data_IF_402804019565
#
_entry.id   IF_402804019565
#
_cell.length_a   1.000
_cell.length_b   1.000
_cell.length_c   1.000
_cell.angle_alpha   90.00
_cell.angle_beta   90.00
_cell.angle_gamma   90.00
#
_symmetry.space_group_name_H-M   'P 1'
#
loop_
_entity.id
_entity.type
_entity.pdbx_description
1 polymer ?
#
# COMPACT_ATOMS: atom_id res chain seq x y z
N UNK A 1 18.92 -1.65 29.64
CA UNK A 1 18.82 -1.54 28.09
C UNK A 1 17.30 -2.06 28.10
N UNK A 2 17.16 -2.16 26.55
CA UNK A 2 15.85 -2.30 25.87
C UNK A 2 15.95 -3.63 25.81
N UNK A 3 17.41 -4.18 25.45
CA UNK A 3 17.62 -5.39 25.14
C UNK A 3 18.11 -6.50 26.43
N UNK A 4 18.23 -7.58 26.62
CA UNK A 4 19.03 -8.61 27.34
C UNK A 4 20.26 -8.74 27.24
N UNK A 5 21.06 -8.58 28.68
CA UNK A 5 22.50 -8.60 27.79
C UNK A 5 22.84 -9.49 26.99
N UNK A 6 22.45 -10.73 26.93
CA UNK A 6 22.71 -11.66 26.63
C UNK A 6 22.14 -12.11 24.84
N UNK A 7 21.08 -10.59 24.24
CA UNK A 7 20.92 -10.57 23.33
C UNK A 7 21.38 -9.20 22.14
N UNK A 8 22.06 -8.22 23.37
CA UNK A 8 22.92 -6.88 22.95
C UNK A 8 23.61 -6.52 21.70
N UNK A 9 24.33 -8.10 21.51
CA UNK A 9 25.09 -8.54 20.06
C UNK A 9 23.92 -8.80 18.75
N UNK A 10 23.09 -9.02 18.98
CA UNK A 10 22.07 -9.49 17.74
C UNK A 10 21.13 -8.49 17.69
N UNK A 11 21.28 -7.36 18.26
CA UNK A 11 19.52 -6.42 17.98
C UNK A 11 20.62 -5.12 17.98
N UNK A 12 20.17 -4.49 16.36
CA UNK A 12 21.13 -3.15 16.34
C UNK A 12 19.69 -2.21 16.27
N UNK A 13 19.79 -1.30 17.03
CA UNK A 13 18.89 -0.21 16.92
C UNK A 13 19.45 1.33 16.39
N UNK A 14 19.04 1.33 14.82
CA UNK A 14 19.30 2.37 13.89
C UNK A 14 18.95 3.54 14.50
N UNK A 15 17.99 3.86 14.90
CA UNK A 15 17.35 5.01 15.17
C UNK A 15 16.31 5.55 14.08
N UNK A 16 16.29 7.15 13.58
CA UNK A 16 15.50 7.31 12.71
C UNK A 16 16.60 7.46 11.58
N UNK A 17 16.11 6.51 10.41
CA UNK A 17 16.68 6.41 9.32
C UNK A 17 15.55 7.63 8.32
N UNK A 18 16.11 8.51 7.36
CA UNK A 18 15.26 9.34 6.65
C UNK A 18 15.80 8.81 5.24
N UNK A 19 15.36 8.62 4.26
CA UNK A 19 15.34 8.25 2.93
C UNK A 19 16.32 6.83 2.91
N UNK A 20 17.38 6.65 3.87
CA UNK A 20 18.20 5.49 3.91
C UNK A 20 17.35 4.12 4.09
N UNK A 21 16.10 4.04 4.46
CA UNK A 21 15.31 2.63 4.35
C UNK A 21 15.33 1.86 3.38
N UNK A 22 15.18 2.45 2.07
CA UNK A 22 15.44 1.31 1.27
C UNK A 22 15.93 0.48 1.27
N UNK A 23 17.60 1.10 1.59
CA UNK A 23 18.96 0.16 2.22
C UNK A 23 18.58 -1.36 2.82
N UNK A 24 17.60 -0.75 4.04
CA UNK A 24 17.65 -1.94 5.29
C UNK A 24 16.25 -2.93 4.63
N UNK A 25 15.58 -2.50 3.90
CA UNK A 25 14.65 -3.64 2.69
C UNK A 25 15.50 -4.49 2.60
N UNK A 26 16.25 -4.09 1.71
CA UNK A 26 16.96 -4.69 0.83
C UNK A 26 18.24 -5.67 1.21
N UNK A 27 18.73 -5.22 2.08
CA UNK A 27 19.93 -5.83 2.97
C UNK A 27 18.97 -7.17 3.93
N UNK A 28 17.32 -7.24 4.14
CA UNK A 28 17.04 -7.86 4.90
C UNK A 28 16.84 -9.10 4.40
N UNK A 29 16.95 -10.09 4.94
CA UNK A 29 16.35 -11.74 4.70
C UNK A 29 15.26 -11.96 4.74
N UNK A 30 14.74 -10.98 5.77
CA UNK A 30 12.58 -11.05 6.24
C UNK A 30 12.94 -10.02 6.77
N UNK A 31 11.99 -8.96 6.25
CA UNK A 31 10.78 -7.96 6.95
C UNK A 31 9.80 -8.35 8.26
N UNK A 32 10.32 -8.05 8.78
CA UNK A 32 9.06 -8.69 9.91
C UNK A 32 8.46 -7.15 10.44
N UNK A 33 6.89 -7.55 10.80
CA UNK A 33 6.29 -6.01 11.90
C UNK A 33 4.93 -6.88 12.73
N UNK A 34 5.12 -7.14 13.66
CA UNK A 34 4.42 -7.91 14.53
C UNK A 34 3.33 -6.50 14.98
N UNK A 35 3.13 -5.62 14.13
CA UNK A 35 1.80 -4.41 14.55
C UNK A 35 0.90 -5.07 14.89
N UNK A 36 0.07 -4.49 15.74
CA UNK A 36 -1.67 -4.98 15.52
C UNK A 36 -2.59 -4.05 15.76
N UNK A 37 -1.76 -3.06 14.77
CA UNK A 37 -3.02 -2.10 13.85
C UNK A 37 -2.27 -1.65 12.53
N UNK A 38 -2.59 -1.07 11.39
CA UNK A 38 -2.33 -0.69 10.48
C UNK A 38 -3.69 -0.22 9.82
N UNK A 39 -3.26 1.26 8.75
CA UNK A 39 -4.48 1.50 8.06
C UNK A 39 -4.27 1.10 6.44
N UNK A 40 -2.92 1.12 5.54
CA UNK A 40 -2.53 0.61 4.38
C UNK A 40 -1.80 -0.66 4.61
N UNK A 41 -0.42 -0.18 5.28
CA UNK A 41 -0.06 -1.36 5.24
C UNK A 41 1.41 -0.73 4.22
N UNK A 42 1.29 0.49 3.82
CA UNK A 42 2.78 0.94 3.18
C UNK A 42 4.27 0.40 3.45
N UNK A 43 4.21 0.12 4.59
CA UNK A 43 5.67 -0.34 5.15
C UNK A 43 5.93 -1.94 4.09
N UNK A 44 5.34 -2.55 3.95
CA UNK A 44 4.81 -3.95 3.61
C UNK A 44 5.12 -3.61 2.06
N UNK A 45 4.15 -2.35 1.09
CA UNK A 45 4.59 -1.86 -0.27
C UNK A 45 6.47 -1.60 -0.60
N UNK A 46 7.09 -1.13 0.51
CA UNK A 46 8.26 -1.02 0.35
C UNK A 46 9.07 -1.85 0.74
N UNK A 47 9.07 -2.79 1.62
CA UNK A 47 9.59 -4.06 1.63
C UNK A 47 9.48 -4.88 0.53
N UNK A 48 8.53 -4.88 0.03
CA UNK A 48 8.43 -5.67 -0.90
C UNK A 48 9.04 -5.29 -2.11
N UNK A 49 9.04 -3.66 -2.55
CA UNK A 49 9.76 -3.41 -3.62
C UNK A 49 11.17 -3.65 -3.61
N UNK A 50 11.46 -3.47 -2.67
CA UNK A 50 12.83 -3.74 -2.27
C UNK A 50 12.81 -5.78 -2.46
N UNK A 51 12.24 -6.41 -2.85
CA UNK A 51 12.03 -8.06 -2.77
C UNK A 51 12.61 -8.15 -1.38
N UNK A 52 11.54 -7.70 -0.28
CA UNK A 52 12.16 -8.75 1.17
C UNK A 52 10.79 -9.53 1.61
N UNK A 53 11.18 -10.59 1.92
CA UNK A 53 10.27 -11.63 2.10
C UNK A 53 9.17 -11.24 3.33
N UNK A 54 7.63 -11.00 3.51
CA UNK A 54 7.36 -10.92 4.60
C UNK A 54 6.54 -10.86 5.61
N UNK A 55 6.94 -10.93 7.06
CA UNK A 55 6.22 -11.62 8.35
C UNK A 55 5.22 -10.86 8.37
N UNK A 56 4.04 -10.65 9.01
CA UNK A 56 3.60 -9.76 9.65
C UNK A 56 2.16 -9.99 10.06
N UNK A 57 1.69 -9.33 11.01
CA UNK A 57 0.24 -9.68 11.68
C UNK A 57 -0.91 -9.70 10.85
N UNK A 58 -1.41 -10.84 11.19
CA UNK A 58 -2.92 -10.73 10.38
C UNK A 58 -4.08 -9.78 10.63
N UNK A 59 -3.41 -8.64 10.07
CA UNK A 59 -4.59 -7.80 10.26
C UNK A 59 -5.34 -6.79 8.83
N UNK A 60 -6.44 -6.45 8.90
CA UNK A 60 -7.57 -5.72 7.59
C UNK A 60 -6.22 -5.44 6.36
N UNK A 61 -5.75 -3.93 7.49
CA UNK A 61 -4.37 -3.41 6.79
C UNK A 61 -3.76 -4.24 5.76
N UNK A 62 -3.44 -5.12 6.27
CA UNK A 62 -2.13 -6.13 5.69
C UNK A 62 -2.43 -6.78 4.30
N UNK A 63 -3.55 -7.25 4.89
CA UNK A 63 -4.41 -7.92 4.23
C UNK A 63 -4.99 -7.19 2.82
N UNK A 64 -4.99 -6.13 2.81
CA UNK A 64 -5.06 -5.34 1.09
C UNK A 64 -3.87 -5.14 0.45
N UNK A 65 -2.86 -5.28 1.01
CA UNK A 65 -1.64 -5.21 0.05
C UNK A 65 -0.83 -6.66 -0.25
N UNK A 66 -1.18 -7.35 0.49
CA UNK A 66 -0.65 -8.82 0.08
C UNK A 66 -1.68 -10.24 0.45
N UNK A 67 -0.95 -10.91 0.09
CA UNK A 67 -1.75 -12.21 0.10
C UNK A 67 -0.74 -13.65 1.15
N UNK A 68 -1.40 -14.35 2.10
CA UNK A 68 -0.91 -15.20 2.61
C UNK A 68 -0.08 -16.23 2.04
N UNK A 69 0.97 -16.61 2.36
CA UNK A 69 1.86 -17.69 1.29
C UNK A 69 2.05 -17.03 -0.07
N UNK A 70 2.03 -16.32 -0.32
CA UNK A 70 2.30 -15.24 -1.78
C UNK A 70 3.49 -15.03 -1.61
N UNK A 71 3.78 -13.44 -0.62
CA UNK A 71 4.65 -11.97 -0.68
C UNK A 71 5.64 -12.74 0.51
N UNK A 72 4.94 -13.60 1.35
CA UNK A 72 5.20 -13.37 3.06
C UNK A 72 4.12 -14.49 3.82
N UNK A 73 3.80 -14.22 5.17
CA UNK A 73 3.48 -15.28 6.22
C UNK A 73 2.26 -14.05 7.05
N UNK A 74 0.96 -14.08 6.79
CA UNK A 74 0.31 -13.52 8.10
C UNK A 74 0.05 -13.93 9.16
N UNK A 75 0.66 -13.85 10.32
CA UNK A 75 0.95 -14.83 11.33
C UNK A 75 -0.58 -13.85 12.34
N UNK A 76 -1.64 -14.99 12.84
CA UNK A 76 -2.47 -14.89 13.29
C UNK A 76 -1.90 -14.82 15.05
N UNK A 77 -2.62 -13.30 15.48
CA UNK A 77 -2.69 -13.36 16.86
C UNK A 77 -1.11 -12.79 17.39
N UNK A 78 -0.84 -11.64 18.28
CA UNK A 78 0.04 -11.29 18.46
C UNK A 78 1.30 -11.84 19.79
N UNK A 79 1.56 -13.34 19.37
CA UNK A 79 2.26 -14.21 20.57
C UNK A 79 2.99 -14.22 19.52
N UNK A 80 4.56 -13.51 20.20
CA UNK A 80 5.86 -13.69 19.56
C UNK A 80 6.57 -15.23 19.59
N UNK A 81 5.68 -16.24 20.06
CA UNK A 81 6.41 -17.82 19.86
C UNK A 81 5.67 -18.11 17.83
N UNK A 82 4.44 -17.28 17.58
CA UNK A 82 4.39 -17.65 16.59
C UNK A 82 5.05 -16.84 14.96
N UNK A 83 5.65 -15.82 15.67
CA UNK A 83 6.75 -15.10 14.92
C UNK A 83 7.87 -15.55 14.79
N UNK A 84 7.93 -16.45 16.40
CA UNK A 84 9.63 -16.87 15.52
C UNK A 84 9.24 -18.47 15.30
N UNK A 85 8.19 -18.92 15.02
CA UNK A 85 8.09 -20.22 14.73
C UNK A 85 8.30 -20.08 13.15
N UNK A 86 7.69 -18.97 12.39
CA UNK A 86 7.66 -18.68 10.73
C UNK A 86 8.51 -17.99 10.64
N UNK A 87 9.81 -17.12 11.47
CA UNK A 87 10.66 -16.56 10.86
C UNK A 87 11.57 -17.58 11.02
N UNK A 88 11.95 -18.45 11.86
CA UNK A 88 12.89 -19.82 11.55
C UNK A 88 12.61 -20.56 10.52
N UNK A 89 11.32 -20.99 10.07
CA UNK A 89 11.32 -22.22 9.35
C UNK A 89 11.76 -21.27 7.97
N UNK A 90 10.70 -19.85 7.94
CA UNK A 90 11.17 -18.90 6.27
C UNK A 90 13.06 -19.50 6.47
N UNK A 91 13.85 -18.67 7.59
CA UNK A 91 15.41 -18.87 7.42
C UNK A 91 16.29 -20.03 7.32
N UNK A 92 15.18 -21.12 7.08
CA UNK A 92 15.57 -22.36 6.31
C UNK A 92 15.28 -22.63 5.15
N UNK A 93 14.34 -22.07 4.39
CA UNK A 93 14.23 -21.76 3.05
C UNK A 93 14.00 -20.49 2.04
N UNK A 94 15.67 -20.59 2.03
CA UNK A 94 16.35 -19.83 1.11
C UNK A 94 15.51 -19.54 -0.12
N UNK A 95 15.00 -20.79 -0.73
CA UNK A 95 14.24 -21.04 -1.77
C UNK A 95 12.98 -20.05 -1.85
N UNK A 96 12.35 -20.64 -0.94
CA UNK A 96 11.35 -19.89 -0.66
C UNK A 96 10.97 -18.59 -0.25
N UNK A 97 11.98 -17.76 0.26
CA UNK A 97 12.09 -16.68 1.01
C UNK A 97 12.39 -15.96 -0.25
N UNK A 98 13.01 -16.48 -1.21
CA UNK A 98 13.51 -15.63 -2.90
C UNK A 98 12.34 -15.42 -3.52
N UNK A 99 11.38 -16.70 -3.43
CA UNK A 99 10.14 -16.57 -4.26
C UNK A 99 8.91 -15.32 -3.83
N UNK A 100 9.23 -15.58 -2.60
CA UNK A 100 8.52 -14.44 -2.21
C UNK A 100 8.55 -13.17 -1.75
N UNK A 101 9.77 -12.82 -2.09
CA UNK A 101 10.67 -11.66 -2.37
C UNK A 101 9.98 -10.79 -3.43
N UNK A 102 10.13 -12.23 -4.42
CA UNK A 102 10.11 -11.77 -6.30
C UNK A 102 8.29 -11.49 -5.97
N UNK A 103 7.24 -11.91 -5.70
CA UNK A 103 6.25 -12.72 -5.73
C UNK A 103 5.95 -10.86 -5.20
N UNK A 104 6.24 -10.38 -4.15
CA UNK A 104 6.18 -8.83 -3.43
C UNK A 104 6.53 -8.18 -4.11
N UNK A 105 7.89 -7.87 -5.11
CA UNK A 105 8.21 -7.23 -5.88
C UNK A 105 7.46 -6.79 -7.44
N UNK A 106 6.97 -8.12 -8.01
CA UNK A 106 6.05 -8.18 -9.05
C UNK A 106 4.47 -7.52 -8.91
N UNK A 107 4.35 -7.60 -7.51
CA UNK A 107 3.17 -7.41 -7.05
C UNK A 107 2.56 -5.75 -6.73
N UNK A 108 3.75 -5.21 -6.34
CA UNK A 108 4.28 -3.62 -6.36
C UNK A 108 4.14 -2.74 -7.60
N UNK A 109 5.04 -3.75 -8.61
CA UNK A 109 5.10 -3.18 -9.71
C UNK A 109 3.49 -2.89 -10.26
N UNK A 110 2.92 -4.28 -10.53
CA UNK A 110 1.38 -4.57 -10.71
C UNK A 110 0.66 -3.39 -10.67
N UNK A 111 0.75 -3.21 -9.24
CA UNK A 111 -0.57 -3.14 -8.78
C UNK A 111 -0.70 -1.52 -8.07
N UNK A 112 0.81 -1.28 -7.32
CA UNK A 112 0.87 -0.42 -6.36
C UNK A 112 2.18 0.83 -6.75
N UNK A 113 2.07 0.47 -7.91
CA UNK A 113 3.34 1.51 -8.63
C UNK A 113 2.87 3.06 -8.72
N UNK A 114 3.89 3.91 -8.60
CA UNK A 114 3.30 5.37 -8.91
C UNK A 114 2.54 5.93 -9.68
N UNK A 115 3.25 5.30 -11.01
CA UNK A 115 2.71 5.34 -12.28
C UNK A 115 1.39 4.79 -12.19
N UNK A 116 0.87 4.08 -11.74
CA UNK A 116 -0.12 3.36 -12.35
C UNK A 116 -1.43 3.90 -11.28
N UNK A 117 -0.67 4.46 -9.80
CA UNK A 117 -1.44 4.87 -8.83
C UNK A 117 -1.97 6.80 -9.71
N UNK A 118 -0.77 6.99 -9.76
CA UNK A 118 -1.01 8.65 -10.47
C UNK A 118 -2.05 8.77 -11.86
N UNK A 119 -2.09 7.39 -12.62
CA UNK A 119 -2.87 7.49 -13.86
C UNK A 119 -4.39 7.39 -13.21
N UNK A 120 -4.45 6.37 -12.41
CA UNK A 120 -5.85 6.14 -11.88
C UNK A 120 -6.38 7.38 -11.14
N UNK A 121 -5.65 8.37 -10.23
CA UNK A 121 -6.11 9.25 -9.81
C UNK A 121 -6.40 10.66 -10.94
N UNK A 122 -5.30 10.34 -11.70
CA UNK A 122 -5.63 11.89 -12.69
C UNK A 122 -6.95 11.51 -13.59
N UNK A 123 -7.07 10.21 -13.85
CA UNK A 123 -8.09 9.60 -14.74
C UNK A 123 -9.63 10.04 -13.73
N UNK A 124 -9.53 9.63 -12.54
CA UNK A 124 -10.90 9.94 -11.90
C UNK A 124 -11.18 11.40 -11.63
N UNK A 125 -10.54 12.21 -11.45
CA UNK A 125 -10.36 13.82 -11.60
C UNK A 125 -10.74 14.35 -12.63
N UNK A 126 -9.66 13.55 -13.61
CA UNK A 126 -10.65 14.16 -15.35
C UNK A 126 -11.98 13.98 -15.67
N UNK A 127 -12.69 12.71 -15.28
CA UNK A 127 -14.18 12.20 -15.18
C UNK A 127 -14.88 12.96 -14.31
N UNK A 128 -14.47 13.91 -12.92
CA UNK A 128 -15.44 14.60 -12.62
C UNK A 128 -15.60 16.18 -13.06
N UNK A 129 -14.34 16.29 -13.38
CA UNK A 129 -14.39 17.23 -14.10
C UNK A 129 -14.99 17.69 -15.97
N UNK A 130 -15.26 16.24 -16.33
CA UNK A 130 -15.80 16.51 -17.52
C UNK A 130 -17.57 15.82 -17.27
N UNK A 131 -17.65 15.42 -16.00
CA UNK A 131 -19.47 15.12 -15.93
C UNK A 131 -19.50 17.13 -15.25
N UNK A 132 -18.88 17.65 -14.41
CA UNK A 132 -19.09 18.66 -14.13
C UNK A 132 -19.17 19.97 -15.05
N UNK A 133 -18.46 20.01 -16.24
CA UNK A 133 -18.73 20.59 -17.49
C UNK A 133 -19.83 20.42 -18.17
N UNK A 134 -20.19 18.87 -18.34
CA UNK A 134 -21.10 18.33 -18.83
C UNK A 134 -23.01 18.80 -18.01
N UNK A 135 -22.81 18.74 -16.47
CA UNK A 135 -24.14 19.18 -16.10
C UNK A 135 -23.97 20.50 -15.73
N UNK A 136 -22.87 21.59 -15.73
CA UNK A 136 -22.82 23.22 -15.64
C UNK A 136 -23.41 23.61 -17.27
N UNK A 137 -22.87 22.71 -18.30
CA UNK A 137 -23.45 23.39 -19.50
C UNK A 137 -24.75 22.91 -19.99
N UNK A 138 -25.36 21.84 -19.32
CA UNK A 138 -27.15 21.39 -19.68
C UNK A 138 -28.05 22.79 -18.76
N UNK A 139 -27.28 22.93 -17.68
CA UNK A 139 -28.15 23.98 -16.89
C UNK A 139 -27.99 25.23 -17.36
N UNK A 140 -27.08 26.04 -17.60
CA UNK A 140 -26.50 27.24 -18.83
C UNK A 140 -26.99 26.79 -19.96
N UNK A 141 -27.38 26.27 -20.69
CA UNK A 141 -28.10 25.93 -21.97
C UNK A 141 -29.81 26.30 -21.76
N UNK A 142 -30.24 25.58 -20.26
CA UNK A 142 -31.58 25.19 -20.42
C UNK A 142 -32.33 26.85 -19.67
N UNK A 143 -31.21 27.51 -18.94
CA UNK A 143 -31.97 28.97 -18.39
C UNK A 143 -31.79 30.22 -19.65
N UNK A 144 -31.31 30.02 -20.44
CA UNK A 144 -30.60 30.71 -22.35
C UNK A 144 -32.21 30.36 -23.22
N UNK A 145 -32.82 29.35 -22.82
CA UNK A 145 -33.97 29.23 -23.95
C UNK A 145 -35.19 29.20 -22.83
N UNK A 146 -35.07 29.52 -21.87
CA UNK A 146 -36.43 30.06 -20.87
C UNK A 146 -36.45 31.32 -21.40
N UNK A 147 -35.31 32.40 -21.59
CA UNK A 147 -35.30 33.63 -21.84
C UNK A 147 -35.63 34.32 -23.05
N UNK A 148 -35.28 33.15 -24.10
CA UNK A 148 -35.83 33.55 -25.64
C UNK A 148 -37.24 33.57 -25.41
N UNK A 149 -37.97 32.66 -24.85
CA UNK A 149 -39.70 32.52 -24.63
C UNK A 149 -40.51 33.76 -23.91
N UNK A 150 -39.49 34.45 -23.37
CA UNK A 150 -40.15 35.21 -22.62
C UNK A 150 -40.40 36.83 -23.13
N UNK A 151 -39.25 36.76 -24.17
CA UNK A 151 -39.07 38.23 -24.94
C UNK A 151 -40.05 37.95 -25.90
N UNK A 152 -40.40 36.70 -26.41
CA UNK A 152 -41.76 37.10 -27.79
C UNK A 152 -42.96 36.67 -27.18
N UNK A 153 -43.03 37.16 -25.93
CA UNK A 153 -45.06 37.20 -25.33
C UNK A 153 -45.35 38.63 -24.81
N UNK A 154 -44.21 39.26 -24.80
CA UNK A 154 -44.60 40.58 -24.67
C UNK A 154 -44.76 41.46 -25.89
N UNK A 155 -44.78 41.26 -26.80
CA UNK A 155 -44.91 42.17 -27.81
C UNK A 155 -46.73 41.85 -28.75
N UNK A 156 -47.53 41.32 -27.52
CA UNK A 156 -49.29 41.68 -28.39
C UNK A 156 -49.74 42.20 -27.15
#
# INVERSE_FOLDING_TARGET
>A
SLVSRDLAGDVHFTGLVNGGRPSYYAAADIFCTPCTKASFGVVLLEAMAAAAPIVASDINGYRLVMEDGLQGTLVPGGSPQDFATVLLDLLRDPLRRRMMGEAGRRTVIERFSWDLVGKQVESYYARLLGEATGADMSAALGRTASAGKRALALRS
#
